data_IF_098381016546
#
_entry.id   IF_098381016546
#
_cell.length_a   1.000
_cell.length_b   1.000
_cell.length_c   1.000
_cell.angle_alpha   90.00
_cell.angle_beta   90.00
_cell.angle_gamma   90.00
#
_symmetry.space_group_name_H-M   'P 1'
#
loop_
_entity.id
_entity.type
_entity.pdbx_description
1 polymer ?
#
# COMPACT_ATOMS: atom_id res chain seq x y z
N UNK A 1 -11.07 -3.91 -29.74
CA UNK A 1 -9.67 -3.84 -29.42
C UNK A 1 -9.70 -2.55 -28.04
N UNK A 2 -9.48 -3.19 -27.05
CA UNK A 2 -8.81 -1.85 -26.08
C UNK A 2 -7.57 -1.82 -25.99
N UNK A 3 -7.23 -0.18 -26.48
CA UNK A 3 -5.96 0.33 -26.77
C UNK A 3 -5.34 0.74 -25.76
N UNK A 4 -5.59 1.49 -24.65
CA UNK A 4 -5.36 1.91 -23.60
C UNK A 4 -5.20 1.10 -22.41
N UNK A 5 -3.78 1.02 -21.60
CA UNK A 5 -3.37 -0.06 -20.98
C UNK A 5 -2.94 0.93 -19.25
N UNK A 6 -2.82 2.06 -19.21
CA UNK A 6 -2.56 2.44 -18.01
C UNK A 6 -3.07 3.85 -18.05
N UNK A 7 -3.63 4.70 -16.88
CA UNK A 7 -3.62 5.78 -16.55
C UNK A 7 -2.52 6.25 -15.60
N UNK A 8 -2.00 7.65 -16.64
CA UNK A 8 -0.80 8.11 -15.63
C UNK A 8 -1.41 9.39 -14.85
N UNK A 9 -0.97 10.01 -13.30
CA UNK A 9 -1.00 11.02 -12.93
C UNK A 9 0.35 11.78 -12.21
N UNK A 10 0.07 13.34 -11.94
CA UNK A 10 1.21 13.70 -10.86
C UNK A 10 0.52 14.31 -9.88
N UNK A 11 0.59 14.34 -8.91
CA UNK A 11 -0.16 14.82 -7.60
C UNK A 11 1.07 15.50 -7.04
N UNK A 12 1.07 16.29 -5.83
CA UNK A 12 1.80 17.18 -5.56
C UNK A 12 1.97 16.06 -3.93
N UNK A 13 3.89 16.31 -3.50
CA UNK A 13 4.04 15.49 -2.67
C UNK A 13 3.11 16.08 -1.42
N UNK A 14 3.22 17.03 -0.94
CA UNK A 14 2.27 17.29 -0.30
C UNK A 14 0.80 17.39 -0.07
N UNK A 15 0.50 16.42 -0.67
CA UNK A 15 -1.55 16.70 -0.85
C UNK A 15 -1.73 15.41 -0.75
N UNK A 16 -1.39 15.18 0.58
CA UNK A 16 -2.05 13.83 1.77
C UNK A 16 -3.13 13.36 1.06
N UNK A 17 -4.72 14.13 1.11
CA UNK A 17 -6.21 13.85 0.62
C UNK A 17 -6.03 13.09 -0.42
N UNK A 18 -5.43 13.99 -1.39
CA UNK A 18 -5.22 13.25 -3.03
C UNK A 18 -4.15 12.02 -3.12
N UNK A 19 -3.37 11.63 -2.30
CA UNK A 19 -2.42 10.58 -1.75
C UNK A 19 -3.42 9.44 -1.79
N UNK A 20 -4.02 9.38 -0.73
CA UNK A 20 -4.89 8.46 0.25
C UNK A 20 -6.18 7.99 -0.53
N UNK A 21 -6.25 9.33 -1.44
CA UNK A 21 -7.44 8.71 -2.44
C UNK A 21 -6.74 7.96 -3.74
N UNK A 22 -5.89 8.30 -4.31
CA UNK A 22 -5.49 7.56 -5.57
C UNK A 22 -4.56 6.00 -5.20
N UNK A 23 -4.17 6.14 -3.48
CA UNK A 23 -3.75 5.00 -3.26
C UNK A 23 -5.06 3.40 -2.79
N UNK A 24 -6.25 4.43 -2.11
CA UNK A 24 -7.17 3.43 -1.86
C UNK A 24 -7.63 3.28 -3.10
N UNK A 25 -7.48 4.11 -4.34
CA UNK A 25 -8.19 3.42 -5.68
C UNK A 25 -7.19 2.50 -6.38
N UNK A 26 -6.23 2.13 -5.98
CA UNK A 26 -4.79 1.00 -6.54
C UNK A 26 -4.10 1.40 -7.71
N UNK A 27 -4.45 3.02 -7.51
CA UNK A 27 -3.30 4.02 -8.39
C UNK A 27 -1.70 3.12 -7.26
N UNK A 28 -0.67 2.97 -8.14
CA UNK A 28 0.81 2.33 -7.71
C UNK A 28 1.36 3.67 -7.35
N UNK A 29 2.25 4.07 -6.70
CA UNK A 29 3.27 5.14 -6.59
C UNK A 29 4.33 4.28 -7.38
N UNK A 30 4.40 5.10 -9.07
CA UNK A 30 5.50 5.17 -9.79
C UNK A 30 7.11 5.84 -9.60
N UNK A 31 6.73 7.06 -9.40
CA UNK A 31 7.97 7.74 -9.03
C UNK A 31 8.03 9.12 -8.31
N UNK A 32 9.05 9.56 -7.60
CA UNK A 32 9.21 10.56 -6.73
C UNK A 32 9.55 11.92 -8.00
N UNK A 33 9.07 12.80 -7.93
CA UNK A 33 9.80 14.13 -8.68
C UNK A 33 9.91 15.08 -8.05
N UNK A 34 11.33 15.46 -7.66
CA UNK A 34 11.94 16.20 -6.54
C UNK A 34 11.92 17.93 -7.62
N UNK A 35 11.21 19.08 -7.18
CA UNK A 35 10.89 20.63 -8.01
C UNK A 35 9.78 20.39 -9.39
N UNK A 36 9.48 18.99 -9.16
CA UNK A 36 8.45 18.90 -10.25
C UNK A 36 7.56 20.49 -10.63
N UNK A 37 6.81 20.63 -9.31
CA UNK A 37 5.94 21.85 -9.40
C UNK A 37 6.38 23.39 -9.43
N UNK A 38 6.15 24.52 -9.39
CA UNK A 38 6.55 25.70 -9.33
C UNK A 38 5.03 26.66 -8.64
N UNK A 39 4.87 26.46 -7.55
CA UNK A 39 4.10 27.01 -7.17
C UNK A 39 4.07 28.27 -5.85
N UNK A 40 3.51 29.56 -6.23
CA UNK A 40 4.01 30.84 -5.33
C UNK A 40 5.00 31.15 -5.14
N UNK A 41 5.68 31.24 -6.09
CA UNK A 41 7.61 31.01 -6.47
C UNK A 41 8.19 29.84 -5.21
N UNK A 42 7.94 29.04 -5.07
CA UNK A 42 8.28 27.47 -4.22
C UNK A 42 8.50 26.55 -5.18
N UNK A 43 9.75 25.91 -5.34
CA UNK A 43 9.63 24.52 -6.14
C UNK A 43 9.57 23.57 -5.10
N UNK A 44 8.07 22.65 -5.75
CA UNK A 44 7.80 21.53 -5.39
C UNK A 44 7.69 20.28 -5.54
N UNK A 45 7.76 19.15 -4.73
CA UNK A 45 7.84 17.67 -5.39
C UNK A 45 6.77 17.39 -5.64
N UNK A 46 6.53 16.34 -6.30
CA UNK A 46 5.41 15.63 -6.81
C UNK A 46 5.34 14.08 -6.75
N UNK A 47 4.24 13.09 -6.75
CA UNK A 47 4.76 12.44 -6.65
C UNK A 47 3.73 11.35 -8.08
N UNK A 48 3.96 10.70 -8.76
CA UNK A 48 3.66 10.20 -10.53
C UNK A 48 3.35 8.87 -10.08
N UNK A 49 1.83 8.55 -9.74
CA UNK A 49 1.05 7.65 -9.95
C UNK A 49 0.85 6.65 -11.07
N UNK A 50 0.26 5.33 -11.16
CA UNK A 50 0.17 5.09 -12.45
C UNK A 50 -1.09 3.64 -11.98
N UNK A 51 -2.55 3.76 -12.47
CA UNK A 51 -3.27 2.77 -12.58
C UNK A 51 -3.28 1.78 -13.90
N UNK A 52 -2.78 0.33 -13.81
CA UNK A 52 -2.71 -0.32 -14.91
C UNK A 52 -4.40 -1.00 -15.33
N UNK A 53 -4.83 -0.87 -16.25
CA UNK A 53 -5.86 -1.27 -16.82
C UNK A 53 -6.12 -2.07 -18.13
N UNK A 54 -7.10 -2.60 -18.57
CA UNK A 54 -6.88 -3.46 -19.88
C UNK A 54 -6.02 -4.41 -20.18
N UNK A 55 -5.68 -5.27 -19.32
CA UNK A 55 -4.26 -5.97 -19.22
C UNK A 55 -2.80 -5.18 -19.17
N UNK A 56 -2.80 -4.23 -18.89
CA UNK A 56 -1.75 -3.20 -18.78
C UNK A 56 -1.09 -3.78 -17.57
N UNK A 57 0.31 -3.67 -17.93
CA UNK A 57 1.55 -4.37 -16.66
C UNK A 57 2.72 -3.32 -16.01
N UNK A 58 2.45 -3.34 -14.93
CA UNK A 58 4.30 -2.60 -14.76
C UNK A 58 4.95 -3.11 -15.08
N UNK A 59 6.02 -2.36 -15.45
CA UNK A 59 7.70 -3.15 -15.47
C UNK A 59 7.58 -3.82 -14.03
N UNK A 60 7.90 -5.44 -14.89
CA UNK A 60 8.55 -6.47 -14.41
C UNK A 60 9.68 -6.41 -13.67
N UNK A 61 10.15 -5.46 -12.95
CA UNK A 61 11.54 -5.41 -11.53
C UNK A 61 11.61 -6.96 -11.24
N UNK A 62 12.21 -7.69 -11.15
CA UNK A 62 12.28 -9.26 -10.49
C UNK A 62 12.05 -9.05 -8.85
N UNK A 63 12.33 -8.10 -8.51
CA UNK A 63 12.21 -7.77 -6.78
C UNK A 63 10.31 -7.88 -6.71
N UNK A 64 9.44 -7.47 -7.32
CA UNK A 64 8.58 -7.26 -7.23
C UNK A 64 7.20 -8.09 -6.76
N UNK A 65 7.86 -9.66 -7.23
CA UNK A 65 7.02 -10.99 -6.50
C UNK A 65 7.70 -11.22 -5.43
N UNK A 66 8.54 -10.86 -4.51
CA UNK A 66 9.11 -11.29 -3.34
C UNK A 66 7.95 -10.44 -2.12
N UNK A 67 8.01 -8.76 -2.90
CA UNK A 67 6.82 -7.99 -1.66
C UNK A 67 5.53 -8.43 -1.41
N UNK A 68 4.79 -9.25 -2.86
CA UNK A 68 3.73 -9.76 -2.41
C UNK A 68 3.52 -10.92 -1.41
N UNK A 69 4.52 -12.15 -1.52
CA UNK A 69 4.73 -13.15 -0.95
C UNK A 69 4.97 -13.00 0.54
N UNK A 70 5.90 -11.59 0.86
CA UNK A 70 5.91 -10.97 2.16
C UNK A 70 5.34 -10.95 3.02
N UNK A 71 4.69 -10.12 1.97
CA UNK A 71 3.04 -9.67 2.93
C UNK A 71 2.13 -10.47 3.14
N UNK A 72 1.69 -11.39 2.37
CA UNK A 72 1.09 -12.50 2.60
C UNK A 72 1.56 -13.54 4.29
N UNK A 73 2.56 -13.92 3.98
CA UNK A 73 3.34 -14.13 5.39
C UNK A 73 2.95 -13.31 6.59
N UNK A 74 3.48 -12.46 6.58
CA UNK A 74 2.98 -11.17 7.66
C UNK A 74 1.31 -11.58 8.05
N UNK A 75 0.63 -11.55 7.08
CA UNK A 75 -0.74 -11.35 7.68
C UNK A 75 -0.75 -12.46 8.61
N UNK A 76 -0.44 -13.54 8.23
CA UNK A 76 -0.71 -14.71 8.47
C UNK A 76 -0.38 -15.26 10.03
N UNK A 77 1.32 -14.87 10.13
CA UNK A 77 2.02 -14.37 10.99
C UNK A 77 1.26 -13.63 12.35
N UNK A 78 0.81 -12.80 11.84
CA UNK A 78 -0.22 -11.51 12.58
C UNK A 78 -1.50 -12.61 13.22
N UNK A 79 -2.22 -12.66 12.53
CA UNK A 79 -3.09 -14.03 12.52
C UNK A 79 -2.88 -15.17 13.63
N UNK A 80 -2.12 -15.74 12.92
CA UNK A 80 -1.41 -16.92 14.25
C UNK A 80 -1.27 -16.36 15.81
N UNK A 81 -0.58 -15.09 15.95
CA UNK A 81 0.28 -14.64 16.79
C UNK A 81 -0.98 -13.81 17.90
N UNK A 82 -1.81 -13.58 17.46
CA UNK A 82 -3.10 -12.86 18.06
C UNK A 82 -4.28 -14.29 18.63
N UNK A 83 -4.21 -15.03 17.59
CA UNK A 83 -5.04 -16.54 18.09
C UNK A 83 -4.54 -17.08 19.37
N UNK A 84 -3.32 -17.15 19.55
CA UNK A 84 -2.29 -17.94 20.34
C UNK A 84 -2.37 -17.07 21.66
N UNK A 85 -2.60 -16.02 21.56
CA UNK A 85 -2.00 -14.71 22.78
C UNK A 85 -3.62 -14.58 23.40
N UNK A 86 -5.01 -14.64 22.40
CA UNK A 86 -6.31 -14.57 22.97
C UNK A 86 -6.65 -16.18 23.62
N UNK A 87 -6.13 -17.16 22.86
CA UNK A 87 -6.30 -18.38 23.67
C UNK A 87 -5.97 -18.49 24.84
N UNK A 88 -4.01 -18.21 25.18
CA UNK A 88 -3.67 -17.88 26.54
C UNK A 88 -4.69 -17.08 27.51
N UNK A 89 -5.02 -16.18 27.05
CA UNK A 89 -6.04 -15.04 28.02
C UNK A 89 -7.01 -15.66 28.36
N UNK A 90 -8.19 -16.62 27.32
CA UNK A 90 -9.23 -17.57 27.60
C UNK A 90 -8.83 -18.93 28.80
N UNK A 91 -7.72 -19.64 28.65
CA UNK A 91 -7.54 -20.19 29.46
C UNK A 91 -7.07 -20.15 30.82
N UNK A 92 -6.15 -18.87 30.74
CA UNK A 92 -6.12 -18.48 32.21
C UNK A 92 -6.88 -17.72 32.69
N UNK A 93 -8.34 -17.45 32.59
CA UNK A 93 -9.18 -17.00 32.57
C UNK A 93 -10.50 -18.06 33.41
N UNK A 94 -10.22 -19.31 32.51
CA UNK A 94 -10.69 -20.74 33.51
C UNK A 94 -10.14 -21.41 34.51
N UNK A 95 -8.85 -20.75 35.10
CA UNK A 95 -8.17 -21.18 35.84
C UNK A 95 -8.23 -20.44 36.93
N UNK A 96 -8.72 -19.22 37.20
CA UNK A 96 -9.24 -18.99 38.49
C UNK A 96 -9.78 -19.62 39.37
N UNK A 97 -9.42 -20.31 40.82
CA UNK A 97 -10.35 -21.00 41.51
C UNK A 97 -11.60 -20.13 41.77
N UNK A 98 -12.74 -21.07 42.25
CA UNK A 98 -13.86 -20.60 42.68
C UNK A 98 -13.69 -20.41 44.33
N UNK A 99 -13.68 -19.40 44.57
CA UNK A 99 -13.51 -19.08 45.88
C UNK A 99 -14.92 -19.64 46.57
#
# INVERSE_FOLDING_TARGET
MQTVKVVYLHVLATNTPAIKFYEKHSFVQHLYLPFYYHIAGSCCDARSYALYINGGKPPQTNTSQLRGRLRRLFRIAFRLCYCRFAALRIAASIRSPVQ
#
